data_IF_613772765943
#
_entry.id   IF_613772765943
#
_cell.length_a   1.000
_cell.length_b   1.000
_cell.length_c   1.000
_cell.angle_alpha   90.00
_cell.angle_beta   90.00
_cell.angle_gamma   90.00
#
_symmetry.space_group_name_H-M   'P 1'
#
loop_
_entity.id
_entity.type
_entity.pdbx_description
1 polymer ?
#
# COMPACT_ATOMS: atom_id res chain seq x y z
N UNK A 1 5.77 21.33 67.69
CA UNK A 1 5.48 21.86 66.14
C UNK A 1 5.88 20.90 65.35
N UNK A 2 5.08 19.72 65.20
CA UNK A 2 5.72 18.69 63.94
C UNK A 2 4.83 18.74 62.57
N UNK A 3 5.66 19.07 61.81
CA UNK A 3 4.87 19.13 60.42
C UNK A 3 4.68 17.54 59.81
N UNK A 4 3.36 17.36 59.37
CA UNK A 4 2.96 16.27 58.49
C UNK A 4 3.34 16.80 57.51
N UNK A 5 3.98 16.04 56.15
CA UNK A 5 4.00 15.69 55.46
C UNK A 5 3.27 14.82 54.70
N UNK A 6 1.98 14.85 54.19
CA UNK A 6 1.11 14.29 53.12
C UNK A 6 2.14 13.90 52.42
N UNK A 7 2.66 12.93 51.64
CA UNK A 7 2.90 12.26 50.62
C UNK A 7 1.55 11.35 49.53
N UNK A 8 1.12 12.78 49.00
CA UNK A 8 -0.05 11.69 47.62
C UNK A 8 1.24 10.86 46.61
N UNK A 9 1.01 9.84 47.20
CA UNK A 9 1.71 8.74 45.66
C UNK A 9 0.58 8.89 44.76
N UNK A 10 0.96 9.59 43.32
CA UNK A 10 -0.12 9.60 41.96
C UNK A 10 0.90 8.54 41.22
N UNK A 11 0.04 7.22 41.80
CA UNK A 11 0.42 6.46 40.57
C UNK A 11 -0.40 6.68 39.24
N UNK A 12 0.72 7.09 38.17
CA UNK A 12 0.51 7.21 36.83
C UNK A 12 0.77 5.76 36.29
N UNK A 13 -0.38 5.13 36.02
CA UNK A 13 -0.30 3.77 35.04
C UNK A 13 -0.15 4.45 33.85
N UNK A 14 1.81 4.43 33.22
CA UNK A 14 2.04 4.63 32.42
C UNK A 14 1.45 3.36 30.99
N UNK A 15 0.12 3.37 30.68
CA UNK A 15 -0.47 2.95 29.95
C UNK A 15 0.48 2.55 27.90
N UNK A 16 1.55 1.29 28.32
CA UNK A 16 2.05 0.76 27.14
C UNK A 16 1.12 0.25 25.59
N UNK A 17 1.04 1.71 25.48
CA UNK A 17 0.25 1.02 24.10
C UNK A 17 1.21 0.80 22.62
N UNK A 18 0.93 -0.24 22.61
CA UNK A 18 1.95 -1.03 21.19
C UNK A 18 0.40 -0.26 20.55
N UNK A 19 0.70 0.99 19.29
CA UNK A 19 -0.42 1.25 18.36
C UNK A 19 0.11 0.60 17.06
N UNK A 20 -0.66 0.08 16.54
CA UNK A 20 -0.47 0.06 15.38
C UNK A 20 -0.83 1.06 14.22
N UNK A 21 0.25 1.41 13.23
CA UNK A 21 0.39 2.66 12.60
C UNK A 21 0.21 2.04 11.31
N UNK A 22 -1.72 2.88 10.62
CA UNK A 22 -1.43 2.53 9.59
C UNK A 22 -1.74 3.58 8.76
N UNK A 23 -0.83 3.99 7.42
CA UNK A 23 -0.53 5.04 6.27
C UNK A 23 -1.22 4.36 5.02
N UNK A 24 -2.56 5.04 4.54
CA UNK A 24 -3.09 4.67 3.11
C UNK A 24 -1.73 4.68 1.95
N UNK A 25 -1.55 4.08 1.11
CA UNK A 25 -0.72 4.14 0.02
C UNK A 25 -1.49 4.38 -1.53
N UNK A 26 -2.24 4.42 -1.08
CA UNK A 26 -3.64 4.22 -2.36
C UNK A 26 -3.47 5.30 -3.60
N UNK A 27 -2.81 6.79 -3.32
CA UNK A 27 -2.85 7.29 -4.49
C UNK A 27 -1.09 7.22 -5.44
N UNK A 28 -0.75 8.04 -6.15
CA UNK A 28 -0.11 8.43 -7.03
C UNK A 28 0.88 6.97 -7.04
N UNK A 29 0.14 5.81 -7.81
CA UNK A 29 0.78 4.87 -8.28
C UNK A 29 1.28 5.21 -9.68
N UNK A 30 2.22 4.63 -10.30
CA UNK A 30 2.39 4.31 -11.67
C UNK A 30 1.81 2.66 -12.46
N UNK A 31 1.13 2.57 -13.55
CA UNK A 31 0.17 1.56 -13.85
C UNK A 31 1.04 1.45 -15.26
N UNK A 32 1.17 0.08 -15.92
CA UNK A 32 1.18 -0.07 -16.78
C UNK A 32 0.78 -1.43 -17.21
N UNK A 33 -0.43 -1.77 -18.16
CA UNK A 33 -0.83 -2.97 -18.74
C UNK A 33 0.27 -3.48 -19.90
N UNK A 34 0.30 -4.63 -19.71
CA UNK A 34 1.39 -5.22 -20.75
C UNK A 34 0.25 -5.99 -21.89
N UNK A 35 0.97 -5.68 -23.14
CA UNK A 35 -0.40 -5.28 -24.00
C UNK A 35 -0.33 -7.73 -24.44
N UNK A 36 0.50 -7.89 -24.08
CA UNK A 36 0.42 -9.86 -23.95
C UNK A 36 0.75 -10.20 -22.30
N UNK A 37 0.94 -11.13 -22.66
CA UNK A 37 0.67 -12.75 -21.10
C UNK A 37 2.58 -12.36 -20.31
N UNK A 38 3.17 -11.45 -21.51
CA UNK A 38 4.58 -11.15 -20.78
C UNK A 38 4.52 -11.07 -19.45
N UNK A 39 5.28 -12.03 -18.55
CA UNK A 39 5.80 -11.81 -17.21
C UNK A 39 6.78 -10.69 -16.41
N UNK A 40 7.02 -10.42 -17.53
CA UNK A 40 9.11 -9.31 -17.23
C UNK A 40 8.61 -8.32 -17.90
N UNK A 41 8.56 -6.98 -17.29
CA UNK A 41 9.15 -5.77 -17.75
C UNK A 41 10.16 -5.90 -18.73
N UNK A 42 9.87 -5.29 -19.86
CA UNK A 42 10.46 -5.04 -21.40
C UNK A 42 12.11 -4.58 -20.75
N UNK A 43 12.93 -5.14 -20.97
CA UNK A 43 14.52 -4.65 -20.20
C UNK A 43 14.86 -3.32 -20.97
N UNK A 44 14.12 -3.53 -22.41
CA UNK A 44 15.31 -2.45 -23.33
C UNK A 44 13.69 -1.81 -24.50
N UNK A 45 12.69 -1.87 -24.15
CA UNK A 45 11.77 -0.94 -24.38
C UNK A 45 11.09 0.04 -23.40
N UNK A 46 10.74 1.02 -23.84
CA UNK A 46 9.90 2.29 -23.16
C UNK A 46 9.03 2.20 -22.82
N UNK A 47 8.78 1.58 -21.42
CA UNK A 47 7.67 1.32 -20.69
C UNK A 47 7.03 2.82 -20.45
N UNK A 48 5.38 2.98 -21.00
CA UNK A 48 4.52 3.83 -20.58
C UNK A 48 4.18 3.97 -19.40
N UNK A 49 4.32 4.49 -18.05
CA UNK A 49 3.42 4.33 -16.81
C UNK A 49 2.11 5.72 -17.41
N UNK A 50 0.99 5.08 -16.50
CA UNK A 50 0.13 6.08 -16.37
C UNK A 50 -0.06 6.46 -14.69
N UNK A 51 -0.39 7.56 -14.27
CA UNK A 51 -0.35 8.04 -12.79
C UNK A 51 -1.58 7.41 -12.93
N UNK A 52 -1.79 6.76 -11.27
CA UNK A 52 -2.94 6.64 -10.91
C UNK A 52 -3.53 6.19 -9.35
N UNK A 53 -4.80 6.56 -9.06
CA UNK A 53 -4.73 6.40 -7.85
C UNK A 53 -5.98 4.82 -7.54
N UNK A 54 -5.68 3.92 -6.50
CA UNK A 54 -6.08 2.65 -6.49
C UNK A 54 -7.35 3.23 -5.22
N UNK A 55 -8.29 2.81 -5.35
CA UNK A 55 -8.86 1.61 -6.06
C UNK A 55 -8.80 1.45 -7.40
N UNK A 56 -8.13 0.18 -8.35
CA UNK A 56 -8.08 0.76 -9.86
C UNK A 56 -8.55 -1.10 -10.65
N UNK A 57 -9.49 -0.67 -11.04
CA UNK A 57 -9.22 -1.77 -12.64
C UNK A 57 -9.01 -1.59 -14.08
N UNK A 58 -8.11 -2.22 -14.68
CA UNK A 58 -7.94 -1.74 -16.15
C UNK A 58 -9.54 -2.12 -17.11
N UNK A 59 -10.39 -3.02 -16.59
CA UNK A 59 -11.33 -3.65 -17.10
C UNK A 59 -12.62 -2.74 -16.48
N UNK A 60 -12.06 -1.14 -16.64
CA UNK A 60 -13.34 -0.05 -16.29
C UNK A 60 -14.15 -0.13 -17.44
N UNK A 61 -13.78 -0.33 -18.21
CA UNK A 61 -14.78 0.30 -19.59
C UNK A 61 -15.20 -0.92 -20.60
N UNK A 62 -14.17 -2.07 -20.97
CA UNK A 62 -14.13 -2.88 -21.62
C UNK A 62 -15.45 -3.97 -21.37
N UNK A 63 -15.53 -4.31 -20.05
CA UNK A 63 -16.77 -4.82 -19.70
C UNK A 63 -18.44 -4.42 -19.92
N UNK A 64 -18.04 -3.75 -20.59
CA UNK A 64 -19.15 -2.77 -20.70
C UNK A 64 -19.34 -2.04 -21.99
N UNK A 65 -18.46 -2.24 -23.31
CA UNK A 65 -18.83 -2.29 -24.45
C UNK A 65 -19.68 -3.14 -25.53
N UNK A 66 -19.66 -3.43 -26.56
CA UNK A 66 -20.39 -3.90 -27.74
C UNK A 66 -19.69 -5.13 -28.34
N UNK A 67 -18.55 -5.28 -27.47
CA UNK A 67 -17.58 -6.25 -28.06
C UNK A 67 -17.30 -7.47 -27.41
N UNK A 68 -17.39 -8.62 -27.68
CA UNK A 68 -17.53 -9.79 -26.15
C UNK A 68 -16.38 -9.84 -25.67
N UNK A 69 -16.34 -9.64 -24.11
CA UNK A 69 -15.42 -10.29 -23.45
C UNK A 69 -14.31 -9.37 -22.38
N UNK A 70 -13.64 -9.34 -22.23
CA UNK A 70 -12.63 -8.35 -21.71
C UNK A 70 -11.35 -8.62 -21.68
N UNK A 71 -10.31 -7.80 -21.16
CA UNK A 71 -8.81 -7.94 -21.55
C UNK A 71 -8.22 -9.07 -20.43
N UNK A 72 -7.51 -10.17 -20.56
CA UNK A 72 -6.49 -10.59 -19.61
C UNK A 72 -5.32 -10.78 -19.92
N UNK A 73 -4.92 -10.53 -18.93
CA UNK A 73 -3.39 -10.33 -19.56
C UNK A 73 -2.97 -9.89 -17.93
N UNK A 74 -1.39 -9.05 -18.02
CA UNK A 74 -0.85 -8.73 -16.63
C UNK A 74 -0.48 -6.95 -17.06
N UNK A 75 -0.88 -6.74 -15.80
CA UNK A 75 -0.77 -5.31 -15.23
C UNK A 75 0.45 -5.13 -14.31
N UNK A 76 1.16 -4.17 -14.31
CA UNK A 76 2.40 -3.55 -13.70
C UNK A 76 1.59 -2.70 -12.60
N UNK A 77 1.75 -2.74 -11.50
CA UNK A 77 1.84 -1.61 -10.54
C UNK A 77 3.26 -0.99 -9.60
N UNK A 78 3.29 0.19 -9.60
CA UNK A 78 5.03 0.62 -9.00
C UNK A 78 4.51 1.52 -8.46
N UNK A 79 5.41 1.60 -7.35
CA UNK A 79 5.32 2.64 -6.26
C UNK A 79 6.53 3.05 -5.42
N UNK A 80 7.07 4.49 -5.41
CA UNK A 80 8.07 4.43 -4.31
C UNK A 80 7.47 4.55 -2.78
N UNK A 81 7.91 3.95 -1.76
CA UNK A 81 7.14 4.14 -0.51
C UNK A 81 8.35 4.89 0.50
N UNK A 82 8.44 5.83 0.50
CA UNK A 82 8.86 6.63 1.96
C UNK A 82 8.84 5.72 3.15
N UNK A 83 10.01 5.54 3.78
CA UNK A 83 9.77 4.80 5.37
C UNK A 83 10.68 5.61 6.39
N UNK A 84 9.89 6.06 6.70
CA UNK A 84 10.62 7.53 7.74
C UNK A 84 11.40 6.59 8.63
N UNK A 85 12.29 7.32 9.28
CA UNK A 85 13.49 7.17 9.59
C UNK A 85 12.58 6.40 11.38
N UNK A 86 11.85 7.26 12.24
CA UNK A 86 10.84 6.54 12.95
C UNK A 86 10.56 5.54 13.19
N UNK A 87 10.40 4.79 11.84
CA UNK A 87 10.27 3.38 11.65
C UNK A 87 11.30 2.36 12.08
N UNK A 88 12.36 2.87 12.43
CA UNK A 88 13.78 1.83 12.59
C UNK A 88 13.10 1.16 13.18
N UNK A 89 14.01 -0.44 12.85
CA UNK A 89 13.91 -1.47 13.93
C UNK A 89 12.07 -1.92 13.98
N UNK A 90 11.22 -1.60 13.56
CA UNK A 90 10.28 -1.47 13.53
C UNK A 90 9.72 -3.04 11.93
N UNK A 91 8.40 -3.43 12.39
CA UNK A 91 7.76 -4.65 11.70
C UNK A 91 7.15 -3.61 10.71
N UNK A 92 7.00 -3.72 9.43
CA UNK A 92 6.80 -3.17 8.09
C UNK A 92 5.99 -4.32 7.55
N UNK A 93 4.84 -3.88 7.21
CA UNK A 93 3.68 -4.44 6.18
C UNK A 93 2.93 -3.57 5.24
N UNK A 94 2.85 -4.22 4.21
CA UNK A 94 2.19 -3.90 2.95
C UNK A 94 0.71 -4.32 2.77
N UNK A 95 0.11 -4.13 3.58
CA UNK A 95 -1.22 -4.45 3.36
C UNK A 95 -2.56 -4.04 2.31
N UNK A 96 -2.82 -5.75 1.64
CA UNK A 96 -3.45 -5.60 0.65
C UNK A 96 -5.22 -6.11 0.86
N UNK A 97 -6.44 -4.19 0.40
CA UNK A 97 -7.64 -5.80 0.93
C UNK A 97 -7.85 -6.13 -0.04
N UNK A 98 -7.19 -6.37 -1.54
CA UNK A 98 -7.98 -7.33 -2.39
C UNK A 98 -6.73 -7.34 -3.69
N UNK A 99 -6.62 -8.43 -4.33
CA UNK A 99 -6.17 -7.83 -5.95
C UNK A 99 -6.57 -9.28 -6.75
N UNK A 100 -6.98 -8.60 -7.77
CA UNK A 100 -7.17 -9.91 -8.79
C UNK A 100 -6.43 -10.02 -10.08
N UNK A 101 -6.49 -11.49 -10.35
CA UNK A 101 -6.81 -12.61 -9.50
C UNK A 101 -5.61 -13.66 -8.75
N UNK A 102 -4.12 -12.93 -9.45
CA UNK A 102 -2.75 -13.55 -8.49
C UNK A 102 -1.71 -12.22 -8.73
N UNK A 103 -1.04 -12.31 -7.62
CA UNK A 103 -0.39 -11.13 -7.77
C UNK A 103 1.17 -11.07 -7.12
N UNK A 104 2.38 -10.98 -7.64
CA UNK A 104 3.68 -11.04 -7.20
C UNK A 104 3.85 -9.62 -6.61
N UNK A 105 4.86 -9.53 -5.63
CA UNK A 105 5.24 -8.47 -4.91
C UNK A 105 6.94 -8.79 -4.68
N UNK A 106 7.50 -7.36 -5.36
CA UNK A 106 8.49 -7.32 -5.44
C UNK A 106 9.36 -5.97 -4.65
#
# INVERSE_FOLDING_TARGET
MTKWIFSIFLFIAISLNAQVFKKSINDNWFFHLSPGNEEDLPAHEKITWKKISIPHTWNSTDVLDDEPGYFRGIGWYKKIIEIDPVFKNQQIFLYFEGVSQTATVF
#
